data_IF_513621834490
#
_entry.id   IF_513621834490
#
_cell.length_a   1.000
_cell.length_b   1.000
_cell.length_c   1.000
_cell.angle_alpha   90.00
_cell.angle_beta   90.00
_cell.angle_gamma   90.00
#
_symmetry.space_group_name_H-M   'P 1'
#
loop_
_entity.id
_entity.type
_entity.pdbx_description
1 polymer ?
#
# COMPACT_ATOMS: atom_id res chain seq x y z
N UNK A 1 -18.22 -7.32 -12.68
CA UNK A 1 -17.66 -8.96 -13.56
C UNK A 1 -16.31 -8.84 -14.27
N UNK A 2 -15.84 -9.35 -13.52
CA UNK A 2 -14.36 -10.20 -14.15
C UNK A 2 -14.33 -10.90 -15.85
N UNK A 3 -13.71 -10.25 -16.85
CA UNK A 3 -13.59 -10.57 -17.77
C UNK A 3 -12.78 -11.61 -18.17
N UNK A 4 -13.30 -12.74 -19.09
CA UNK A 4 -12.46 -14.03 -18.96
C UNK A 4 -11.24 -14.24 -19.76
N UNK A 5 -10.95 -12.66 -19.70
CA UNK A 5 -9.14 -13.06 -19.50
C UNK A 5 -8.56 -13.02 -18.18
N UNK A 6 -9.14 -12.59 -17.11
CA UNK A 6 -8.91 -12.06 -15.90
C UNK A 6 -8.83 -13.42 -15.14
N UNK A 7 -10.07 -14.64 -15.75
CA UNK A 7 -10.24 -15.38 -14.66
C UNK A 7 -9.42 -16.59 -15.15
N UNK A 8 -8.72 -17.09 -16.33
CA UNK A 8 -8.12 -17.66 -16.87
C UNK A 8 -6.40 -17.08 -16.25
N UNK A 9 -6.32 -15.83 -16.28
CA UNK A 9 -4.79 -15.38 -15.58
C UNK A 9 -5.33 -15.71 -13.85
N UNK A 10 -6.32 -15.36 -13.45
CA UNK A 10 -6.18 -16.03 -11.60
C UNK A 10 -6.33 -17.09 -11.99
N UNK A 11 -6.80 -18.20 -12.73
CA UNK A 11 -6.96 -19.52 -12.10
C UNK A 11 -5.33 -20.10 -12.69
N UNK A 12 -4.50 -19.70 -13.71
CA UNK A 12 -3.20 -19.83 -14.37
C UNK A 12 -2.35 -19.49 -13.00
N UNK A 13 -2.60 -18.47 -12.53
CA UNK A 13 -1.54 -17.94 -11.31
C UNK A 13 -1.68 -18.99 -9.99
N UNK A 14 -2.88 -19.12 -9.70
CA UNK A 14 -3.33 -20.08 -8.98
C UNK A 14 -3.04 -21.00 -8.99
N UNK A 15 -2.54 -22.37 -9.69
CA UNK A 15 -2.09 -23.53 -10.07
C UNK A 15 -0.57 -23.33 -9.60
N UNK A 16 0.02 -22.40 -10.06
CA UNK A 16 1.44 -22.45 -9.88
C UNK A 16 1.24 -21.68 -8.39
N UNK A 17 0.91 -20.94 -7.91
CA UNK A 17 0.82 -20.73 -6.46
C UNK A 17 0.64 -22.01 -5.43
N UNK A 18 -0.63 -22.74 -6.08
CA UNK A 18 -1.14 -24.23 -5.66
C UNK A 18 0.49 -25.12 -5.36
N UNK A 19 1.00 -24.92 -6.53
CA UNK A 19 2.15 -25.72 -6.77
C UNK A 19 3.38 -25.66 -5.48
N UNK A 20 3.62 -24.77 -5.28
CA UNK A 20 4.00 -23.86 -3.81
C UNK A 20 3.52 -23.93 -2.52
N UNK A 21 2.30 -24.08 -2.41
CA UNK A 21 1.92 -23.61 -1.11
C UNK A 21 -0.16 -24.30 -1.61
N UNK A 22 0.04 -26.00 -1.03
CA UNK A 22 -1.06 -27.16 -1.74
C UNK A 22 -1.79 -26.96 -1.05
N UNK A 23 -1.97 -26.18 0.38
CA UNK A 23 -3.12 -25.93 1.52
C UNK A 23 -3.94 -25.15 0.75
N UNK A 24 -3.60 -24.10 0.05
CA UNK A 24 -4.46 -23.25 -0.25
C UNK A 24 -5.75 -23.50 -2.03
N UNK A 25 -6.70 -22.78 -1.49
CA UNK A 25 -8.11 -23.36 -2.44
C UNK A 25 -8.28 -22.09 -3.32
N UNK A 26 -8.53 -21.80 -4.00
CA UNK A 26 -9.78 -21.07 -5.10
C UNK A 26 -10.93 -21.98 -5.18
N UNK A 27 -11.72 -20.93 -4.25
CA UNK A 27 -13.23 -20.91 -4.13
C UNK A 27 -13.94 -19.28 -4.77
N UNK A 28 -15.13 -19.37 -5.17
CA UNK A 28 -15.95 -19.08 -5.36
C UNK A 28 -17.08 -18.31 -3.84
N UNK A 29 -16.70 -16.78 -3.99
CA UNK A 29 -17.72 -16.57 -2.90
C UNK A 29 -18.18 -15.01 -3.37
N UNK A 30 -19.43 -14.79 -3.05
CA UNK A 30 -20.35 -13.61 -3.66
C UNK A 30 -19.82 -12.82 -4.95
N UNK A 31 -20.19 -14.13 -5.90
CA UNK A 31 -19.55 -13.67 -7.45
C UNK A 31 -17.92 -13.32 -7.59
N UNK A 32 -17.47 -13.47 -6.72
CA UNK A 32 -15.29 -13.32 -6.58
C UNK A 32 -15.12 -14.35 -6.42
N UNK A 33 -13.94 -14.90 -7.00
CA UNK A 33 -12.77 -15.62 -6.63
C UNK A 33 -12.16 -15.53 -5.40
N UNK A 34 -11.68 -16.01 -4.63
CA UNK A 34 -11.26 -15.96 -3.55
C UNK A 34 -10.09 -16.88 -3.09
N UNK A 35 -8.73 -16.66 -2.91
CA UNK A 35 -7.87 -17.79 -2.26
C UNK A 35 -8.09 -17.54 -1.12
N UNK A 36 -8.51 -18.97 -0.26
CA UNK A 36 -8.19 -19.45 0.93
C UNK A 36 -7.30 -20.26 1.41
N UNK A 37 -7.36 -21.06 3.01
CA UNK A 37 -6.46 -21.72 2.98
C UNK A 37 -5.29 -21.50 4.23
N UNK A 38 -4.04 -22.42 4.69
CA UNK A 38 -3.01 -22.75 5.45
C UNK A 38 -2.13 -22.77 4.23
N UNK A 39 -1.43 -21.05 4.91
CA UNK A 39 -0.17 -20.43 4.34
C UNK A 39 1.03 -21.58 5.00
N UNK A 40 1.55 -22.13 5.12
CA UNK A 40 2.75 -23.01 5.22
C UNK A 40 4.17 -22.49 4.75
N UNK A 41 5.14 -21.84 5.39
CA UNK A 41 6.47 -21.82 4.84
C UNK A 41 7.54 -22.06 6.46
N UNK A 42 8.76 -21.29 5.62
CA UNK A 42 9.78 -21.60 6.49
C UNK A 42 10.70 -20.40 6.40
N UNK A 43 10.90 -19.29 7.06
CA UNK A 43 11.52 -17.71 6.67
C UNK A 43 12.74 -18.00 7.66
N UNK A 44 13.86 -17.45 6.86
CA UNK A 44 15.08 -16.56 8.20
C UNK A 44 14.58 -15.29 8.21
N UNK A 45 14.11 -14.79 9.16
CA UNK A 45 14.25 -13.04 9.40
C UNK A 45 14.74 -12.85 10.51
N UNK A 46 16.04 -11.39 10.65
CA UNK A 46 16.02 -11.26 11.56
C UNK A 46 17.76 -12.21 12.14
N UNK A 47 18.33 -13.37 11.45
CA UNK A 47 19.09 -14.39 11.80
C UNK A 47 18.36 -15.49 12.57
N UNK A 48 16.97 -15.51 12.84
CA UNK A 48 16.31 -16.42 13.22
C UNK A 48 15.41 -17.07 12.28
N UNK A 49 15.35 -18.12 12.47
CA UNK A 49 14.30 -19.26 11.60
C UNK A 49 13.04 -19.72 12.38
N UNK A 50 11.82 -19.15 11.20
CA UNK A 50 10.22 -19.38 11.65
C UNK A 50 9.69 -20.20 11.07
N UNK A 51 9.48 -21.81 11.29
CA UNK A 51 8.48 -22.17 10.68
C UNK A 51 7.07 -22.22 11.24
N UNK A 52 5.94 -21.88 9.83
CA UNK A 52 4.93 -21.00 10.37
C UNK A 52 4.01 -21.42 9.51
N UNK A 53 2.86 -21.64 10.38
CA UNK A 53 1.63 -21.41 9.59
C UNK A 53 0.60 -19.95 9.67
N UNK A 54 -0.35 -20.13 8.84
CA UNK A 54 -1.59 -18.43 9.12
C UNK A 54 -2.54 -19.28 8.05
N UNK A 55 -3.96 -18.68 8.70
CA UNK A 55 -5.18 -19.49 7.84
C UNK A 55 -5.40 -17.98 7.66
N UNK A 56 -4.99 -18.00 5.92
CA UNK A 56 -5.44 -16.86 4.91
C UNK A 56 -6.71 -16.57 4.19
N UNK A 57 -6.53 -15.67 3.88
CA UNK A 57 -8.03 -15.03 2.59
C UNK A 57 -7.11 -13.96 1.88
N UNK A 58 -6.86 -14.42 0.40
CA UNK A 58 -6.55 -13.40 -0.89
C UNK A 58 -7.66 -12.93 -1.60
N UNK A 59 -8.74 -11.85 -1.18
CA UNK A 59 -9.50 -11.14 -1.78
C UNK A 59 -9.08 -10.13 -2.78
N UNK A 60 -10.40 -9.52 -3.14
CA UNK A 60 -10.21 -8.32 -4.49
C UNK A 60 -9.67 -8.59 -5.76
N UNK A 61 -9.72 -9.75 -6.14
CA UNK A 61 -9.35 -10.57 -7.39
C UNK A 61 -10.22 -9.75 -8.54
N UNK A 62 -11.13 -8.94 -8.33
CA UNK A 62 -12.04 -8.31 -10.01
C UNK A 62 -10.81 -7.81 -10.53
N UNK A 63 -10.15 -6.76 -10.27
CA UNK A 63 -8.94 -6.07 -11.02
C UNK A 63 -7.83 -6.97 -11.71
N UNK A 64 -8.03 -8.24 -11.01
CA UNK A 64 -6.34 -8.80 -11.77
C UNK A 64 -6.32 -8.84 -12.87
N UNK A 65 -4.48 -9.27 -13.55
CA UNK A 65 -3.90 -8.84 -12.43
C UNK A 65 -2.95 -7.09 -12.48
N UNK A 66 -3.62 -6.21 -12.51
CA UNK A 66 -3.81 -4.92 -12.51
C UNK A 66 -3.63 -4.34 -11.41
N UNK A 67 -4.41 -4.67 -9.81
CA UNK A 67 -4.45 -4.21 -8.71
C UNK A 67 -3.92 -5.90 -7.91
N UNK A 68 -3.38 -5.57 -6.71
CA UNK A 68 -2.96 -6.84 -6.18
C UNK A 68 -3.95 -7.37 -5.44
N UNK A 69 -4.06 -7.84 -4.60
CA UNK A 69 -4.93 -8.78 -3.83
C UNK A 69 -5.00 -8.22 -2.30
N UNK A 70 -5.80 -7.79 -1.93
CA UNK A 70 -6.36 -7.91 -0.19
C UNK A 70 -5.52 -9.11 0.34
N UNK A 71 -5.16 -9.20 1.86
CA UNK A 71 -4.57 -10.30 2.70
C UNK A 71 -5.21 -10.30 3.62
N UNK A 72 -5.78 -10.85 4.51
CA UNK A 72 -6.17 -11.62 5.96
C UNK A 72 -5.98 -12.90 6.31
N UNK A 73 -5.40 -11.98 7.70
CA UNK A 73 -5.40 -13.58 8.40
C UNK A 73 -6.61 -13.69 9.31
N UNK A 74 -6.89 -15.26 9.43
CA UNK A 74 -8.53 -15.88 9.49
C UNK A 74 -8.68 -15.79 11.16
N UNK A 75 -7.55 -16.51 11.56
CA UNK A 75 -7.42 -16.52 13.23
C UNK A 75 -7.72 -15.67 14.38
N UNK A 76 -7.15 -14.37 13.59
CA UNK A 76 -7.16 -13.23 14.69
C UNK A 76 -5.64 -12.72 15.05
N UNK A 77 -4.96 -13.55 14.59
CA UNK A 77 -3.64 -13.54 15.66
C UNK A 77 -2.80 -12.59 15.14
N UNK A 78 -3.18 -11.82 14.44
CA UNK A 78 -2.33 -10.45 13.98
C UNK A 78 -3.34 -9.14 14.27
N UNK A 79 -4.48 -9.43 14.85
CA UNK A 79 -4.87 -8.17 15.01
C UNK A 79 -4.64 -7.12 15.73
N UNK A 80 -3.82 -7.35 16.62
CA UNK A 80 -3.21 -6.50 17.56
C UNK A 80 -1.64 -5.56 16.65
N UNK A 81 -1.48 -6.20 15.55
CA UNK A 81 -0.04 -5.42 14.89
C UNK A 81 -0.46 -5.56 13.30
N UNK A 82 -0.56 -4.22 12.91
CA UNK A 82 -0.67 -4.09 11.54
C UNK A 82 -1.36 -4.85 10.52
N UNK A 83 -2.65 -4.61 11.30
CA UNK A 83 -4.14 -5.14 10.80
C UNK A 83 -5.25 -3.87 10.72
N UNK A 84 -5.32 -3.57 9.63
CA UNK A 84 -6.56 -2.19 9.14
C UNK A 84 -7.99 -3.27 10.37
N UNK A 85 -8.71 -1.69 10.09
CA UNK A 85 -10.19 -2.05 10.45
C UNK A 85 -10.84 -3.29 10.00
N UNK A 86 -11.07 -3.21 8.62
CA UNK A 86 -11.61 -4.22 8.13
C UNK A 86 -11.07 -5.72 8.15
N UNK A 87 -9.82 -5.78 9.19
CA UNK A 87 -9.37 -6.89 8.88
C UNK A 87 -8.04 -6.85 8.11
N UNK A 88 -7.95 -6.34 6.81
CA UNK A 88 -6.92 -6.25 6.12
C UNK A 88 -5.76 -6.41 6.18
N UNK A 89 -4.66 -7.01 5.93
CA UNK A 89 -3.20 -6.60 6.44
C UNK A 89 -2.62 -5.26 5.74
N UNK A 90 -2.29 -4.63 6.69
CA UNK A 90 -1.42 -3.34 6.36
C UNK A 90 0.16 -4.28 6.21
N UNK A 91 0.41 -4.25 5.01
CA UNK A 91 1.82 -4.92 4.93
C UNK A 91 2.61 -3.79 4.85
N UNK A 92 2.45 -2.52 3.90
CA UNK A 92 3.44 -2.05 3.83
C UNK A 92 2.40 -0.19 3.23
N UNK A 93 3.05 0.55 2.68
CA UNK A 93 2.42 1.54 2.16
C UNK A 93 1.72 0.97 0.89
N UNK A 94 0.72 1.48 0.97
CA UNK A 94 0.23 1.03 -0.54
C UNK A 94 0.98 1.23 -1.74
N UNK A 95 1.28 2.80 -2.04
CA UNK A 95 2.19 2.59 -3.74
C UNK A 95 3.28 1.77 -3.18
N UNK A 96 4.20 1.06 -2.21
CA UNK A 96 5.33 0.31 -2.16
C UNK A 96 4.67 -1.79 -2.06
N UNK A 97 3.22 -1.68 -1.64
CA UNK A 97 2.58 -3.33 -2.49
C UNK A 97 2.42 -3.20 -3.56
N UNK A 98 2.14 -1.99 -4.39
CA UNK A 98 1.94 -2.30 -5.95
C UNK A 98 3.28 -2.23 -6.26
N UNK A 99 4.36 -1.46 -6.10
CA UNK A 99 5.62 -1.34 -6.58
C UNK A 99 6.43 -2.36 -6.54
N UNK A 100 6.07 -3.73 -5.46
CA UNK A 100 6.41 -4.81 -5.02
C UNK A 100 5.47 -5.66 -6.07
N UNK A 101 4.23 -5.60 -6.03
CA UNK A 101 3.44 -6.71 -6.83
C UNK A 101 3.90 -6.28 -8.26
N UNK A 102 4.02 -5.50 -8.69
CA UNK A 102 4.27 -5.35 -10.26
C UNK A 102 5.52 -5.72 -10.91
N UNK A 103 6.28 -6.47 -9.97
CA UNK A 103 7.45 -7.02 -10.09
C UNK A 103 7.63 -8.19 -11.04
N UNK A 104 6.41 -8.82 -10.11
CA UNK A 104 5.77 -10.38 -10.49
C UNK A 104 4.71 -10.56 -11.04
N UNK A 105 3.83 -9.37 -10.48
CA UNK A 105 2.04 -9.65 -11.58
C UNK A 105 1.40 -10.77 -11.24
N UNK A 106 2.29 -11.49 -10.17
CA UNK A 106 0.91 -12.82 -10.35
C UNK A 106 0.95 -13.10 -8.30
N UNK A 107 0.12 -14.04 -8.41
CA UNK A 107 -0.17 -14.53 -6.81
C UNK A 107 0.79 -15.02 -6.11
N UNK A 108 1.78 -15.93 -6.33
CA UNK A 108 2.88 -16.64 -5.94
C UNK A 108 3.66 -15.06 -5.61
N UNK A 109 4.46 -14.55 -6.38
CA UNK A 109 5.25 -13.26 -5.87
C UNK A 109 4.25 -12.31 -4.90
N UNK A 110 2.66 -12.49 -4.95
CA UNK A 110 2.43 -11.78 -3.78
C UNK A 110 2.58 -12.60 -2.38
N UNK A 111 2.57 -13.59 -2.47
CA UNK A 111 2.64 -14.22 -1.32
C UNK A 111 4.35 -14.24 -0.72
N UNK A 112 5.02 -14.75 -1.79
CA UNK A 112 6.88 -14.72 -1.75
C UNK A 112 7.22 -13.29 -1.04
N UNK A 113 6.82 -12.69 -1.95
CA UNK A 113 7.17 -10.74 -1.86
C UNK A 113 6.61 -10.12 -0.86
N UNK A 114 5.59 -10.09 -0.05
CA UNK A 114 5.12 -9.39 0.55
C UNK A 114 4.32 -10.26 1.96
N UNK A 115 3.72 -11.50 1.45
CA UNK A 115 2.93 -12.01 2.46
C UNK A 115 3.77 -12.64 3.55
N UNK A 116 4.24 -13.39 3.18
CA UNK A 116 5.49 -14.14 4.10
C UNK A 116 6.88 -12.65 4.70
N UNK A 117 7.16 -12.05 3.99
CA UNK A 117 7.81 -11.08 4.65
C UNK A 117 7.05 -10.52 5.85
N UNK A 118 5.85 -10.13 5.61
CA UNK A 118 4.98 -9.26 6.59
C UNK A 118 4.92 -10.71 7.56
N UNK A 119 4.59 -11.75 7.80
CA UNK A 119 4.68 -12.88 8.75
C UNK A 119 5.65 -12.97 8.96
N UNK A 120 6.60 -12.54 8.53
CA UNK A 120 7.66 -12.84 9.43
C UNK A 120 8.58 -12.20 10.44
N UNK A 121 7.94 -10.52 9.96
CA UNK A 121 7.73 -9.61 11.06
C UNK A 121 7.27 -9.88 12.08
N UNK A 122 5.84 -9.77 11.98
CA UNK A 122 4.94 -10.22 12.62
C UNK A 122 5.47 -11.17 13.84
N UNK A 123 6.18 -12.67 13.58
CA UNK A 123 6.47 -13.64 14.09
C UNK A 123 7.56 -13.27 15.36
N UNK A 124 8.27 -12.36 14.83
CA UNK A 124 9.79 -11.94 15.39
C UNK A 124 9.24 -10.53 16.38
N UNK A 125 7.82 -9.95 15.78
CA UNK A 125 7.22 -9.03 17.32
C UNK A 125 6.97 -10.08 18.18
N UNK A 126 6.14 -10.76 17.60
CA UNK A 126 5.44 -11.86 18.73
C UNK A 126 6.02 -12.33 20.08
N UNK A 127 7.14 -13.00 19.22
CA UNK A 127 8.23 -13.48 20.38
C UNK A 127 9.05 -12.25 21.29
N UNK A 128 9.30 -11.09 20.14
CA UNK A 128 10.63 -9.88 21.12
C UNK A 128 9.73 -8.66 21.34
N UNK A 129 8.67 -8.67 20.82
CA UNK A 129 8.54 -7.15 21.38
C UNK A 129 8.57 -6.13 20.90
N UNK A 130 9.58 -6.21 20.07
CA UNK A 130 10.10 -5.27 18.89
C UNK A 130 10.29 -5.84 17.75
N UNK A 131 10.28 -4.91 16.46
CA UNK A 131 10.86 -4.90 15.36
C UNK A 131 12.15 -4.50 15.12
N UNK A 132 13.28 -5.25 14.42
CA UNK A 132 14.60 -5.17 14.14
C UNK A 132 14.83 -3.89 12.98
N UNK A 133 14.08 -3.82 12.25
CA UNK A 133 14.02 -3.15 10.86
C UNK A 133 13.40 -1.47 10.93
N UNK A 134 12.54 -1.55 11.92
CA UNK A 134 12.31 -0.24 12.31
C UNK A 134 11.06 -0.08 11.20
N UNK A 135 9.51 0.34 11.94
CA UNK A 135 8.52 -0.07 11.12
C UNK A 135 7.63 1.48 10.88
N UNK A 136 7.29 1.61 9.43
CA UNK A 136 6.34 2.53 9.49
C UNK A 136 5.11 3.04 11.09
N UNK A 137 5.04 3.85 11.39
CA UNK A 137 3.79 4.29 12.26
C UNK A 137 2.31 3.61 11.46
N UNK A 138 1.77 3.29 12.03
CA UNK A 138 -0.16 2.94 11.54
C UNK A 138 -0.64 4.57 11.29
N UNK A 139 -1.13 4.16 9.93
CA UNK A 139 -2.57 5.73 9.25
C UNK A 139 -1.36 6.76 8.92
N UNK A 140 -2.43 7.66 8.93
CA UNK A 140 -1.34 8.93 7.96
C UNK A 140 -0.36 9.22 8.42
N UNK A 141 0.40 8.74 10.18
CA UNK A 141 1.96 8.91 10.52
C UNK A 141 2.97 8.14 9.63
N UNK A 142 2.83 6.81 9.38
CA UNK A 142 3.34 6.23 8.84
C UNK A 142 3.10 6.53 7.27
N UNK A 143 2.35 7.17 6.90
CA UNK A 143 2.21 7.60 5.61
C UNK A 143 2.88 8.77 5.36
N UNK A 144 3.18 9.37 6.03
CA UNK A 144 4.56 10.90 6.19
C UNK A 144 5.83 10.58 6.11
N UNK A 145 6.21 9.34 7.17
CA UNK A 145 7.46 8.62 7.02
C UNK A 145 7.83 8.02 5.80
N UNK A 146 6.75 7.47 5.55
CA UNK A 146 6.66 6.72 3.74
C UNK A 146 7.25 7.57 2.70
N UNK A 147 6.70 8.89 2.76
CA UNK A 147 6.40 10.03 1.49
C UNK A 147 7.58 10.69 1.94
N UNK A 148 8.54 11.08 3.15
CA UNK A 148 9.49 11.91 3.61
C UNK A 148 10.58 11.38 2.93
N UNK A 149 10.61 9.57 3.22
CA UNK A 149 11.69 8.98 2.67
C UNK A 149 11.73 8.95 1.23
N UNK A 150 10.31 8.52 0.64
CA UNK A 150 9.59 8.33 -0.75
C UNK A 150 10.69 9.75 -1.73
N UNK A 151 10.35 10.65 -1.24
CA UNK A 151 10.79 12.59 -1.88
C UNK A 151 11.75 12.84 -1.12
N UNK A 152 12.87 12.29 0.00
CA UNK A 152 13.87 12.74 0.43
C UNK A 152 13.91 14.17 0.72
N UNK A 153 12.41 14.43 1.81
CA UNK A 153 12.11 15.55 2.42
C UNK A 153 11.83 15.44 3.57
N UNK A 154 12.38 16.23 4.30
CA UNK A 154 11.59 16.55 6.13
C UNK A 154 10.15 16.99 6.51
N UNK A 155 9.12 17.73 5.91
CA UNK A 155 8.41 18.48 5.64
C UNK A 155 7.64 17.60 5.29
N UNK A 156 6.60 17.52 6.40
CA UNK A 156 5.07 17.19 6.42
C UNK A 156 4.06 17.97 4.92
N UNK A 157 4.09 19.36 4.98
CA UNK A 157 3.88 20.33 4.03
C UNK A 157 4.26 20.27 2.93
N UNK A 158 5.80 19.22 2.78
CA UNK A 158 5.86 19.32 1.14
C UNK A 158 5.70 18.31 0.97
N UNK A 159 5.43 17.40 1.76
CA UNK A 159 4.78 16.27 1.42
C UNK A 159 3.37 16.51 0.77
N UNK A 160 2.51 17.06 1.61
CA UNK A 160 0.80 17.27 0.82
C UNK A 160 1.00 18.07 -0.38
N UNK A 161 2.25 18.84 -0.34
CA UNK A 161 2.50 20.23 -1.63
C UNK A 161 2.43 19.14 -3.00
N UNK A 162 3.88 17.89 -2.67
CA UNK A 162 3.62 17.43 -4.40
C UNK A 162 2.57 16.19 -4.12
N UNK A 163 1.87 15.92 -3.23
CA UNK A 163 1.06 15.44 -3.48
C UNK A 163 -0.68 15.67 -3.71
N UNK A 164 -1.10 17.15 -3.63
CA UNK A 164 -1.71 17.98 -4.29
C UNK A 164 -1.17 18.11 -5.68
N UNK A 165 -0.28 18.82 -5.75
CA UNK A 165 0.77 18.55 -7.18
C UNK A 165 0.13 17.64 -8.77
N UNK A 166 0.31 16.40 -7.59
CA UNK A 166 -0.08 15.12 -8.32
C UNK A 166 -1.68 15.43 -8.91
N UNK A 167 -2.13 15.39 -7.80
CA UNK A 167 -3.89 14.94 -8.25
C UNK A 167 -4.73 16.28 -8.34
N UNK A 168 -3.92 17.56 -8.34
CA UNK A 168 -4.88 18.83 -8.99
C UNK A 168 -3.83 18.73 -10.49
N UNK A 169 -3.11 17.66 -10.90
CA UNK A 169 -3.08 17.85 -12.39
C UNK A 169 -1.59 19.22 -12.55
N UNK A 170 -1.02 19.88 -11.49
CA UNK A 170 -0.45 20.65 -11.78
C UNK A 170 1.12 20.64 -11.94
N UNK A 171 1.23 19.68 -12.54
CA UNK A 171 2.63 18.64 -12.82
C UNK A 171 3.66 19.15 -13.96
N UNK A 172 4.39 19.99 -13.78
CA UNK A 172 5.06 20.71 -15.20
C UNK A 172 6.33 20.59 -14.99
N UNK A 173 7.27 19.50 -16.04
CA UNK A 173 8.87 19.45 -15.88
C UNK A 173 9.62 20.91 -15.59
N UNK A 174 8.92 21.64 -16.60
CA UNK A 174 9.42 23.15 -16.65
C UNK A 174 9.22 24.26 -15.26
N UNK A 175 8.51 23.96 -14.58
CA UNK A 175 7.74 24.64 -13.28
C UNK A 175 8.50 24.14 -12.18
N UNK A 176 8.75 24.82 -11.04
CA UNK A 176 9.64 24.77 -9.72
C UNK A 176 9.48 24.02 -9.02
N UNK A 177 10.38 23.29 -8.72
CA UNK A 177 9.74 21.89 -7.41
C UNK A 177 9.38 22.46 -6.34
N UNK A 178 7.90 22.16 -5.70
CA UNK A 178 8.03 22.21 -4.41
C UNK A 178 8.73 21.43 -3.15
N UNK A 179 9.75 21.13 -3.49
CA UNK A 179 10.43 21.15 -2.37
C UNK A 179 11.56 22.16 -1.94
N UNK A 180 11.30 23.27 -2.39
CA UNK A 180 12.09 24.58 -2.15
C UNK A 180 13.36 24.40 -2.75
N UNK A 181 14.04 23.43 -3.06
CA UNK A 181 15.58 23.26 -3.36
C UNK A 181 15.59 24.71 -4.38
N UNK A 182 14.87 25.12 -4.48
CA UNK A 182 15.04 26.34 -6.41
C UNK A 182 15.10 25.69 -7.38
N UNK A 183 14.96 24.13 -7.65
CA UNK A 183 14.99 23.80 -8.73
C UNK A 183 14.11 23.27 -9.54
N UNK A 184 13.75 23.09 -10.81
CA UNK A 184 12.36 22.42 -11.65
C UNK A 184 12.29 21.35 -11.64
N UNK A 185 11.62 20.60 -11.79
CA UNK A 185 10.55 19.53 -11.30
C UNK A 185 11.75 18.52 -12.06
N UNK A 186 11.86 18.59 -13.87
CA UNK A 186 12.39 17.46 -14.22
C UNK A 186 13.97 17.34 -13.82
N UNK A 187 14.65 18.49 -12.81
CA UNK A 187 15.87 18.71 -12.39
C UNK A 187 15.65 17.84 -11.25
N UNK A 188 14.71 17.78 -10.48
CA UNK A 188 14.56 17.64 -9.15
C UNK A 188 13.93 16.35 -9.21
N UNK A 189 12.41 16.60 -8.44
CA UNK A 189 11.27 15.41 -8.06
C UNK A 189 10.50 14.86 -9.41
N UNK A 190 10.39 15.53 -10.49
CA UNK A 190 10.17 14.89 -11.55
C UNK A 190 9.64 13.39 -11.70
N UNK A 191 11.02 12.52 -11.49
CA UNK A 191 10.53 11.38 -11.50
C UNK A 191 10.25 10.32 -10.71
N UNK A 192 10.37 11.04 -9.24
CA UNK A 192 9.68 10.34 -8.56
C UNK A 192 8.01 10.61 -8.38
N UNK A 193 7.49 11.63 -8.86
CA UNK A 193 6.53 12.01 -9.23
C UNK A 193 5.90 11.30 -10.61
N UNK A 194 6.79 10.97 -11.77
CA UNK A 194 6.14 10.17 -12.80
C UNK A 194 6.15 8.63 -11.92
N UNK A 195 7.02 8.31 -11.35
CA UNK A 195 6.70 6.89 -11.13
C UNK A 195 5.89 6.73 -9.94
N UNK A 196 5.20 7.94 -8.64
CA UNK A 196 4.45 7.40 -8.26
C UNK A 196 2.99 7.95 -9.18
N UNK A 197 2.97 8.14 -10.13
CA UNK A 197 1.58 8.17 -10.94
C UNK A 197 1.70 6.89 -11.90
N UNK A 198 2.61 6.12 -12.11
CA UNK A 198 2.61 4.80 -12.28
C UNK A 198 1.70 3.88 -11.24
N UNK A 199 1.77 3.85 -10.01
CA UNK A 199 1.30 3.18 -8.81
C UNK A 199 0.06 3.72 -8.27
N UNK A 200 0.24 4.81 -7.86
CA UNK A 200 -1.26 5.29 -7.35
C UNK A 200 -1.96 5.87 -8.19
N UNK A 201 -3.32 5.88 -8.22
CA UNK A 201 -4.39 6.32 -8.92
C UNK A 201 -4.80 7.50 -8.51
N UNK A 202 -5.55 9.15 -8.68
CA UNK A 202 -5.98 10.07 -8.15
C UNK A 202 -6.48 10.29 -7.43
N UNK A 203 -7.54 9.15 -6.89
CA UNK A 203 -8.11 8.76 -6.08
C UNK A 203 -7.75 8.28 -4.82
N UNK A 204 -6.84 7.35 -4.80
CA UNK A 204 -5.88 6.44 -3.70
C UNK A 204 -5.10 8.04 -3.24
N UNK A 205 -4.67 8.72 -4.07
CA UNK A 205 -3.55 10.50 -3.54
C UNK A 205 -4.53 11.19 -2.87
N UNK A 206 -5.78 10.82 -3.73
CA UNK A 206 -6.94 12.26 -2.31
C UNK A 206 -7.62 11.60 -1.38
N UNK A 207 -7.58 10.43 -1.08
CA UNK A 207 -7.62 10.15 0.15
C UNK A 207 -6.89 10.31 1.27
N UNK A 208 -5.45 9.55 0.88
CA UNK A 208 -4.42 9.71 1.56
C UNK A 208 -3.85 11.30 1.96
N UNK A 209 -4.07 11.81 0.86
CA UNK A 209 -3.93 13.64 1.32
C UNK A 209 -4.81 13.88 2.50
N UNK A 210 -6.08 13.73 2.10
CA UNK A 210 -7.26 13.91 3.02
C UNK A 210 -7.25 13.20 4.26
N UNK A 211 -6.73 11.99 4.12
CA UNK A 211 -6.51 11.49 5.82
C UNK A 211 -5.31 12.32 6.57
N UNK A 212 -4.25 12.24 5.79
CA UNK A 212 -2.84 12.83 6.35
C UNK A 212 -3.06 14.91 6.88
N UNK A 213 -4.02 15.34 5.96
CA UNK A 213 -4.57 16.60 6.16
C UNK A 213 -4.99 16.58 7.37
N UNK A 214 -6.19 15.49 7.74
CA UNK A 214 -7.17 15.60 8.89
C UNK A 214 -5.78 15.10 9.96
N UNK A 215 -5.42 14.51 10.09
CA UNK A 215 -4.32 14.08 11.14
C UNK A 215 -3.52 15.13 11.49
N UNK A 216 -3.07 15.89 10.60
CA UNK A 216 -2.36 16.96 11.14
C UNK A 216 -3.12 18.89 11.93
N UNK A 217 -4.48 18.34 11.10
CA UNK A 217 -5.62 19.24 11.77
C UNK A 217 -5.81 19.05 12.93
N UNK A 218 -5.69 17.76 13.62
CA UNK A 218 -6.36 17.26 14.82
C UNK A 218 -5.65 17.24 15.66
N UNK A 219 -4.64 17.32 15.22
CA UNK A 219 -2.83 16.73 15.96
C UNK A 219 -2.22 17.78 16.55
N UNK A 220 -2.31 19.00 15.73
CA UNK A 220 -1.33 19.82 15.81
C UNK A 220 -2.57 21.56 15.58
N UNK A 221 -2.19 22.32 16.40
CA UNK A 221 -2.79 23.77 16.54
C UNK A 221 -1.80 24.77 15.83
N UNK A 222 -0.81 24.12 14.98
CA UNK A 222 0.63 25.44 14.45
C UNK A 222 1.10 24.84 12.98
N UNK A 223 0.25 23.61 12.54
CA UNK A 223 0.47 23.31 11.35
C UNK A 223 0.77 24.54 10.37
N UNK A 224 1.62 24.35 9.10
CA UNK A 224 1.89 25.22 8.30
C UNK A 224 0.52 25.18 6.81
N UNK A 225 -0.24 25.57 7.07
CA UNK A 225 -0.87 25.29 5.39
C UNK A 225 -0.75 26.01 4.69
N UNK A 226 0.20 26.92 4.63
CA UNK A 226 0.52 27.78 3.04
C UNK A 226 0.64 26.93 2.03
N UNK A 227 0.36 27.23 1.06
CA UNK A 227 0.35 26.83 -0.42
C UNK A 227 -0.66 25.48 -0.78
N UNK A 228 -0.97 24.87 0.52
CA UNK A 228 -2.06 23.75 1.06
C UNK A 228 -3.33 23.90 -0.07
N UNK A 229 -3.91 23.44 -1.14
CA UNK A 229 -4.90 23.79 -1.55
C UNK A 229 -5.54 22.86 -1.37
N UNK A 230 -6.36 22.55 -0.31
CA UNK A 230 -7.30 21.81 0.58
C UNK A 230 -8.58 21.74 -0.26
N UNK A 231 -9.45 22.97 -0.13
CA UNK A 231 -10.67 23.16 -0.84
C UNK A 231 -10.26 22.57 -2.51
N UNK A 232 -9.95 23.22 -3.24
CA UNK A 232 -9.41 21.73 -4.97
C UNK A 232 -9.37 20.28 -4.74
N UNK A 233 -8.89 20.13 -3.78
CA UNK A 233 -8.53 18.69 -3.46
C UNK A 233 -10.41 18.39 -3.59
N UNK A 234 -10.60 18.67 -1.96
CA UNK A 234 -12.08 18.44 -1.68
C UNK A 234 -13.31 18.51 -2.48
N UNK A 235 -12.89 19.61 -3.40
CA UNK A 235 -14.00 19.84 -4.66
C UNK A 235 -13.74 18.71 -5.41
N UNK A 236 -12.43 18.56 -5.93
CA UNK A 236 -11.87 17.11 -6.77
C UNK A 236 -12.52 16.07 -6.07
N UNK A 237 -12.39 15.58 -4.80
CA UNK A 237 -12.54 14.51 -4.44
C UNK A 237 -14.47 14.17 -4.42
N UNK A 238 -14.98 15.18 -3.98
CA UNK A 238 -16.25 15.38 -4.20
C UNK A 238 -16.96 15.29 -5.73
N UNK A 239 -16.25 15.66 -6.82
CA UNK A 239 -16.51 15.36 -8.47
C UNK A 239 -16.52 14.16 -8.40
N UNK A 240 -15.28 13.17 -7.81
CA UNK A 240 -15.16 12.16 -8.30
C UNK A 240 -15.99 11.16 -6.83
N UNK A 241 -16.86 11.68 -6.34
CA UNK A 241 -17.52 10.98 -5.29
C UNK A 241 -16.95 9.62 -4.36
N UNK A 242 -15.11 10.36 -3.94
CA UNK A 242 -14.71 9.83 -3.21
C UNK A 242 -15.06 10.11 -1.88
N UNK A 243 -15.20 11.24 -1.25
CA UNK A 243 -16.15 11.79 -0.22
C UNK A 243 -17.64 12.14 -0.77
N UNK A 244 -18.26 12.24 0.74
CA UNK A 244 -19.69 12.65 0.41
C UNK A 244 -19.39 14.10 0.12
#
# INVERSE_FOLDING_TARGET
MLNISNLEKIRTDFEILKGSFPKLSLIEENESLVVVGDLEFKVNYAGETFDAHFLIELSGLENYPFDPPFAKELTGRTLDWHTNFDRTLCITAPVEVKRKYNSSKNLLGFVEDLLIPYFAAFLFWEKHGYSPDGEYAHGPEGLFEYYKEFFNVGSERIVLLFLQTIILGSYAGHLGCVCESGKIFRKCHGEKIIELKRFQSLRELACEFLGMLLFLIEGNSSFESEGIRYKEVLSFAKKKKIVK
#
